data_IF_439093296921
#
_entry.id   IF_439093296921
#
_cell.length_a   1.000
_cell.length_b   1.000
_cell.length_c   1.000
_cell.angle_alpha   90.00
_cell.angle_beta   90.00
_cell.angle_gamma   90.00
#
_symmetry.space_group_name_H-M   'P 1'
#
loop_
_entity.id
_entity.type
_entity.pdbx_description
1 polymer ?
#
# COMPACT_ATOMS: atom_id res chain seq x y z
N UNK A 1 2.48 -8.45 -17.61
CA UNK A 1 3.99 -8.77 -17.23
C UNK A 1 3.34 -8.04 -15.44
N UNK A 2 3.41 -9.64 -14.67
CA UNK A 2 3.51 -8.77 -13.27
C UNK A 2 4.45 -8.13 -12.42
N UNK A 3 3.74 -7.05 -11.31
CA UNK A 3 4.52 -6.22 -11.18
C UNK A 3 5.70 -6.78 -10.25
N UNK A 4 6.02 -7.95 -9.92
CA UNK A 4 6.72 -8.69 -9.01
C UNK A 4 6.97 -8.58 -7.51
N UNK A 5 5.46 -8.29 -6.83
CA UNK A 5 5.53 -8.01 -5.65
C UNK A 5 4.52 -8.77 -4.73
N UNK A 6 4.42 -8.82 -3.48
CA UNK A 6 3.64 -10.07 -2.77
C UNK A 6 4.14 -9.42 -1.14
N UNK A 7 3.35 -9.52 -0.23
CA UNK A 7 2.66 -9.66 1.01
C UNK A 7 2.83 -10.61 1.97
N UNK A 8 3.37 -10.96 2.76
CA UNK A 8 3.44 -12.29 3.50
C UNK A 8 3.36 -11.73 4.73
N UNK A 9 2.07 -12.65 5.71
CA UNK A 9 1.78 -11.76 7.05
C UNK A 9 2.69 -13.44 7.59
N UNK A 10 2.95 -13.05 8.73
CA UNK A 10 4.19 -13.68 9.80
C UNK A 10 3.23 -13.84 11.04
N UNK A 11 2.99 -14.91 11.76
CA UNK A 11 2.79 -15.05 12.76
C UNK A 11 3.32 -14.15 14.31
N UNK A 12 4.87 -13.68 13.98
CA UNK A 12 4.76 -12.70 14.66
C UNK A 12 6.18 -12.34 14.44
N UNK A 13 5.88 -10.85 15.31
CA UNK A 13 7.14 -9.89 14.99
C UNK A 13 8.78 -10.28 14.70
N UNK A 14 8.94 -11.17 15.72
CA UNK A 14 10.53 -11.62 16.01
C UNK A 14 10.74 -12.61 14.45
N UNK A 15 10.04 -13.30 14.09
CA UNK A 15 10.00 -13.96 12.62
C UNK A 15 9.87 -12.92 11.41
N UNK A 16 9.28 -12.18 11.53
CA UNK A 16 9.28 -11.16 10.67
C UNK A 16 10.49 -10.50 10.37
N UNK A 17 11.41 -9.72 11.93
CA UNK A 17 12.29 -9.25 11.68
C UNK A 17 13.97 -10.17 11.18
N UNK A 18 13.56 -11.72 11.23
CA UNK A 18 14.50 -12.71 11.00
C UNK A 18 14.43 -12.76 9.40
N UNK A 19 13.20 -12.80 9.04
CA UNK A 19 12.90 -13.09 7.49
C UNK A 19 13.20 -11.31 6.69
N UNK A 20 13.48 -10.58 7.30
CA UNK A 20 13.99 -9.65 6.36
C UNK A 20 15.55 -9.33 6.95
N UNK A 21 15.51 -10.09 7.66
CA UNK A 21 17.73 -9.56 7.69
C UNK A 21 17.87 -10.95 7.15
N UNK A 22 17.81 -12.10 6.90
CA UNK A 22 17.97 -13.00 5.57
C UNK A 22 17.60 -12.78 4.72
N UNK A 23 16.42 -12.73 4.03
CA UNK A 23 15.53 -12.47 2.98
C UNK A 23 16.04 -11.18 2.01
N UNK A 24 16.10 -10.10 2.70
CA UNK A 24 16.68 -9.28 2.33
C UNK A 24 17.77 -8.84 1.28
N UNK A 25 18.07 -8.59 0.00
CA UNK A 25 18.92 -8.54 -0.75
C UNK A 25 19.74 -10.01 -1.36
N UNK A 26 18.37 -11.46 -1.12
CA UNK A 26 18.87 -12.36 -1.91
C UNK A 26 18.98 -12.22 -3.05
N UNK A 27 20.05 -12.67 -3.54
CA UNK A 27 19.93 -12.86 -5.63
C UNK A 27 18.87 -13.71 -5.70
N UNK A 28 17.56 -13.73 -6.56
CA UNK A 28 16.79 -14.75 -7.16
C UNK A 28 16.87 -14.71 -8.72
N UNK A 29 17.28 -15.40 -9.34
CA UNK A 29 17.10 -15.37 -11.05
C UNK A 29 18.50 -14.18 -11.47
N UNK A 30 19.10 -13.56 -10.30
CA UNK A 30 20.00 -12.12 -10.67
C UNK A 30 19.91 -11.09 -10.07
N UNK A 31 18.42 -10.99 -9.42
CA UNK A 31 17.78 -10.20 -9.06
C UNK A 31 17.74 -9.96 -7.37
N UNK A 32 18.15 -9.10 -6.55
CA UNK A 32 18.22 -8.79 -5.49
C UNK A 32 16.76 -8.85 -4.86
N UNK A 33 16.01 -9.71 -3.67
CA UNK A 33 14.43 -9.50 -3.43
C UNK A 33 14.95 -8.01 -2.18
N UNK A 34 13.92 -7.28 -2.40
CA UNK A 34 13.72 -6.47 -0.93
C UNK A 34 12.80 -6.86 -0.62
N UNK A 35 13.11 -7.17 1.06
CA UNK A 35 12.31 -7.47 1.93
C UNK A 35 12.06 -6.39 3.34
N UNK A 36 10.77 -6.04 3.25
CA UNK A 36 10.72 -4.54 4.24
C UNK A 36 9.81 -4.13 5.38
N UNK A 37 9.40 -4.43 6.50
CA UNK A 37 8.51 -4.05 7.26
C UNK A 37 7.47 -3.74 6.67
N UNK A 38 5.97 -4.18 6.27
CA UNK A 38 4.95 -3.86 5.95
C UNK A 38 4.31 -2.69 6.88
N UNK A 39 4.89 -1.57 6.75
CA UNK A 39 3.66 -0.48 7.38
C UNK A 39 2.45 -0.91 7.00
N UNK A 40 1.17 -0.57 8.19
CA UNK A 40 0.22 -0.55 8.12
C UNK A 40 -0.24 0.63 7.32
N UNK A 41 -0.20 0.03 5.90
CA UNK A 41 -1.42 0.87 4.61
C UNK A 41 -1.81 1.49 5.60
N UNK A 42 -2.33 2.75 6.13
CA UNK A 42 -3.35 3.39 6.51
C UNK A 42 -4.18 3.44 5.70
N UNK A 43 -5.70 2.86 5.59
CA UNK A 43 -6.66 3.19 5.13
C UNK A 43 -6.91 4.56 4.80
N UNK A 44 -5.91 5.04 4.02
CA UNK A 44 -6.41 6.45 3.40
C UNK A 44 -7.93 6.72 3.45
N UNK A 45 -8.98 7.20 3.78
CA UNK A 45 -9.87 6.81 2.60
C UNK A 45 -10.40 7.34 1.41
N UNK A 46 -9.69 6.32 0.05
CA UNK A 46 -9.87 6.82 -1.07
C UNK A 46 -11.35 7.46 -1.62
N UNK A 47 -12.46 7.70 -0.47
CA UNK A 47 -13.92 7.52 -0.93
C UNK A 47 -13.89 9.39 -0.43
N UNK A 48 -12.97 10.41 -0.36
CA UNK A 48 -13.62 11.70 0.36
C UNK A 48 -13.26 12.49 -0.84
N UNK A 49 -13.23 12.31 -1.94
CA UNK A 49 -12.74 13.12 -3.14
C UNK A 49 -13.51 12.42 -4.35
N UNK A 50 -14.86 12.64 -4.23
CA UNK A 50 -15.89 13.09 -5.05
C UNK A 50 -17.40 13.67 -4.37
N UNK A 51 -17.00 14.60 -4.29
CA UNK A 51 -18.08 15.64 -3.50
C UNK A 51 -17.44 17.19 -3.90
N UNK A 52 -17.51 17.58 -5.25
CA UNK A 52 -17.24 18.80 -6.00
C UNK A 52 -18.28 18.98 -6.80
N UNK A 53 -19.41 19.45 -5.60
CA UNK A 53 -20.68 19.95 -5.53
C UNK A 53 -20.63 21.25 -6.44
N UNK A 54 -20.63 21.88 -7.36
CA UNK A 54 -20.71 22.71 -8.64
C UNK A 54 -21.33 23.43 -7.99
N UNK A 55 -20.96 25.08 -7.87
CA UNK A 55 -21.81 26.18 -7.55
C UNK A 55 -22.36 26.68 -8.82
N UNK A 56 -23.46 26.26 -9.18
CA UNK A 56 -24.21 26.62 -10.31
C UNK A 56 -25.58 27.17 -10.18
N UNK A 57 -25.49 28.35 -10.06
CA UNK A 57 -26.57 29.42 -10.70
C UNK A 57 -28.05 28.90 -10.92
N UNK A 58 -28.79 29.57 -10.23
CA UNK A 58 -30.11 30.79 -10.23
C UNK A 58 -31.17 29.51 -10.34
N UNK A 59 -32.39 30.49 -9.38
CA UNK A 59 -33.65 30.40 -9.90
C UNK A 59 -34.18 31.53 -8.81
N UNK A 60 -34.40 33.04 -9.00
CA UNK A 60 -35.71 33.57 -8.43
C UNK A 60 -36.95 33.06 -8.49
N UNK A 61 -37.47 32.91 -7.22
CA UNK A 61 -39.11 32.15 -7.13
C UNK A 61 -39.91 32.57 -5.73
N UNK A 62 -40.61 33.85 -5.86
CA UNK A 62 -41.30 34.67 -5.16
C UNK A 62 -41.51 35.23 -4.17
#
# INVERSE_FOLDING_TARGET
MSKGYAFVTMSSPEEMLAAITGANGYKIEGRAMVVKKAGEKSSAPIHSMLGIGHPGLGHPGQ
#
